data_IF_460712069598
#
_entry.id   IF_460712069598
#
_cell.length_a   1.000
_cell.length_b   1.000
_cell.length_c   1.000
_cell.angle_alpha   90.00
_cell.angle_beta   90.00
_cell.angle_gamma   90.00
#
_symmetry.space_group_name_H-M   'P 1'
#
loop_
_entity.id
_entity.type
_entity.pdbx_description
1 polymer ?
#
# COMPACT_ATOMS: atom_id res chain seq x y z
N UNK A 1 22.02 25.58 21.41
CA UNK A 1 21.03 25.29 20.21
C UNK A 1 20.47 24.10 20.00
N UNK A 2 19.24 23.78 20.15
CA UNK A 2 18.95 22.40 19.70
C UNK A 2 19.20 21.48 18.53
N UNK A 3 19.67 20.73 18.62
CA UNK A 3 19.80 19.48 18.05
C UNK A 3 19.35 18.08 18.38
N UNK A 4 18.26 17.90 18.20
CA UNK A 4 17.57 17.10 18.86
C UNK A 4 15.96 16.16 18.30
N UNK A 5 15.58 17.03 17.46
CA UNK A 5 14.39 16.80 16.26
C UNK A 5 14.33 16.72 14.97
N UNK A 6 15.83 16.18 14.86
CA UNK A 6 15.67 15.93 13.31
C UNK A 6 15.90 14.22 13.11
N UNK A 7 16.32 13.84 13.68
CA UNK A 7 16.71 12.47 14.40
C UNK A 7 15.34 11.24 14.23
N UNK A 8 14.65 11.39 14.83
CA UNK A 8 13.07 10.89 15.13
C UNK A 8 12.51 11.41 13.93
N UNK A 9 12.23 12.12 13.46
CA UNK A 9 11.37 12.11 11.86
C UNK A 9 11.73 11.53 10.73
N UNK A 10 13.26 11.15 10.63
CA UNK A 10 13.92 10.90 9.24
C UNK A 10 13.71 9.05 9.33
N UNK A 11 13.65 8.71 10.59
CA UNK A 11 13.47 7.36 10.52
C UNK A 11 12.24 6.87 10.02
N UNK A 12 11.17 7.61 10.45
CA UNK A 12 9.57 7.28 9.92
C UNK A 12 9.18 7.68 8.57
N UNK A 13 10.33 8.22 8.16
CA UNK A 13 9.90 8.07 6.61
C UNK A 13 10.66 7.42 5.52
N UNK A 14 12.04 7.26 6.45
CA UNK A 14 12.59 5.60 5.48
C UNK A 14 11.75 4.45 5.62
N UNK A 15 11.02 4.13 7.23
CA UNK A 15 9.97 3.64 7.56
C UNK A 15 8.87 3.19 6.26
N UNK A 16 8.17 4.66 6.57
CA UNK A 16 7.24 4.27 4.82
C UNK A 16 7.42 4.23 3.41
N UNK A 17 8.63 4.89 3.18
CA UNK A 17 9.13 4.35 1.87
C UNK A 17 9.38 3.18 1.44
N UNK A 18 9.54 1.98 2.73
CA UNK A 18 10.03 0.41 2.43
C UNK A 18 8.87 0.12 2.57
N UNK A 19 7.52 0.35 3.34
CA UNK A 19 6.37 -0.04 3.30
C UNK A 19 6.00 0.15 1.36
N UNK A 20 5.77 1.41 1.01
CA UNK A 20 5.44 1.72 -0.16
C UNK A 20 5.93 1.11 -1.16
N UNK A 21 7.04 0.71 -1.01
CA UNK A 21 8.13 -0.19 -1.89
C UNK A 21 7.75 -1.18 -2.17
N UNK A 22 7.18 -2.04 -1.32
CA UNK A 22 6.92 -3.23 -0.77
C UNK A 22 5.66 -3.35 -1.58
N UNK A 23 4.31 -2.24 -1.24
CA UNK A 23 3.17 -2.51 -1.79
C UNK A 23 3.34 -2.60 -2.84
N UNK A 24 3.85 -1.42 -3.89
CA UNK A 24 4.30 -1.45 -5.27
C UNK A 24 4.78 -2.25 -5.76
N UNK A 25 5.45 -3.65 -5.01
CA UNK A 25 5.88 -4.45 -5.63
C UNK A 25 4.86 -5.66 -5.65
N UNK A 26 4.10 -5.87 -4.74
CA UNK A 26 2.93 -6.73 -4.84
C UNK A 26 2.09 -6.30 -6.02
N UNK A 27 1.21 -4.78 -5.96
CA UNK A 27 0.62 -4.61 -6.72
C UNK A 27 0.90 -5.25 -8.41
N UNK A 28 1.71 -4.32 -8.87
CA UNK A 28 3.32 -4.94 -10.02
C UNK A 28 3.07 -6.30 -10.58
N UNK A 29 3.00 -6.60 -9.51
CA UNK A 29 3.05 -8.36 -9.77
C UNK A 29 1.47 -8.81 -9.57
N UNK A 30 0.95 -8.44 -9.01
CA UNK A 30 -0.74 -9.23 -8.97
C UNK A 30 -1.25 -8.85 -9.67
N UNK A 31 -0.88 -7.36 -10.59
CA UNK A 31 -2.28 -6.90 -11.83
C UNK A 31 -1.55 -6.82 -12.82
N UNK A 32 -0.31 -7.11 -13.04
CA UNK A 32 0.86 -6.63 -14.00
C UNK A 32 1.26 -5.50 -14.81
N UNK A 33 0.64 -4.40 -13.62
CA UNK A 33 1.02 -2.90 -14.49
C UNK A 33 2.49 -2.51 -14.46
N UNK A 34 2.44 -1.29 -14.62
CA UNK A 34 4.38 -0.94 -14.26
C UNK A 34 3.91 -0.20 -13.36
N UNK A 35 5.26 -0.46 -12.31
CA UNK A 35 5.04 0.79 -11.83
C UNK A 35 5.13 2.07 -11.90
N UNK A 36 5.29 2.62 -12.93
CA UNK A 36 4.78 4.30 -13.36
C UNK A 36 3.54 4.06 -13.78
N UNK A 37 2.86 3.45 -13.48
CA UNK A 37 1.51 3.81 -13.74
C UNK A 37 0.98 3.60 -12.09
N UNK A 38 1.72 3.50 -11.44
CA UNK A 38 1.23 3.40 -9.61
C UNK A 38 1.33 4.64 -9.03
N UNK A 39 -0.10 5.81 -9.64
CA UNK A 39 0.04 7.07 -9.00
C UNK A 39 -1.38 6.41 -7.97
N UNK A 40 -0.79 7.81 -6.56
CA UNK A 40 -1.77 7.44 -5.38
C UNK A 40 -2.99 7.33 -5.43
N UNK A 41 -3.32 8.31 -6.93
CA UNK A 41 -5.50 8.67 -7.09
C UNK A 41 -5.40 7.64 -8.42
N UNK A 42 -4.57 6.61 -9.00
CA UNK A 42 -5.13 5.20 -9.53
C UNK A 42 -6.07 4.58 -8.72
N UNK A 43 -7.22 4.35 -9.55
CA UNK A 43 -7.82 3.41 -9.49
C UNK A 43 -7.47 2.10 -9.77
N UNK A 44 -7.90 0.85 -8.69
CA UNK A 44 -7.72 -0.52 -8.99
C UNK A 44 -8.15 -0.54 -10.08
N UNK A 45 -9.57 -0.47 -10.48
CA UNK A 45 -10.65 -1.00 -11.58
C UNK A 45 -10.51 -0.05 -12.33
N UNK A 46 -10.60 1.25 -12.31
CA UNK A 46 -11.09 2.54 -13.44
C UNK A 46 -9.33 2.75 -14.01
N UNK A 47 -8.86 2.56 -13.63
CA UNK A 47 -7.44 3.52 -13.98
C UNK A 47 -6.38 2.34 -14.43
N UNK A 48 -6.59 0.76 -13.36
CA UNK A 48 -5.10 0.15 -13.62
C UNK A 48 -6.26 -1.17 -13.88
N UNK A 49 -7.17 -1.16 -14.45
CA UNK A 49 -8.06 -2.36 -15.12
C UNK A 49 -8.18 -3.65 -14.58
N UNK A 50 -7.81 -3.90 -13.22
CA UNK A 50 -8.01 -4.94 -12.46
C UNK A 50 -9.50 -5.27 -12.52
N UNK A 51 -9.63 -6.54 -12.31
CA UNK A 51 -11.55 -7.17 -11.84
C UNK A 51 -11.50 -7.01 -11.18
N UNK A 52 -12.70 -7.18 -10.10
CA UNK A 52 -13.04 -7.92 -9.19
C UNK A 52 -12.29 -9.07 -8.25
N UNK A 53 -11.65 -10.16 -9.15
CA UNK A 53 -11.07 -11.37 -8.61
C UNK A 53 -9.34 -10.63 -8.22
N UNK A 54 -9.48 -9.73 -8.99
CA UNK A 54 -7.40 -9.24 -8.80
C UNK A 54 -7.30 -8.43 -7.92
N UNK A 55 -8.85 -7.51 -7.55
CA UNK A 55 -8.75 -6.71 -6.04
C UNK A 55 -8.76 -8.07 -5.12
N UNK A 56 -9.09 -8.79 -5.06
CA UNK A 56 -9.53 -10.27 -4.02
C UNK A 56 -8.05 -10.71 -3.78
N UNK A 57 -7.71 -11.05 -4.31
CA UNK A 57 -5.90 -11.72 -5.18
C UNK A 57 -5.01 -10.95 -4.40
N UNK A 58 -5.08 -9.13 -5.05
CA UNK A 58 -4.22 -8.43 -4.00
C UNK A 58 -4.70 -8.20 -2.54
N UNK A 59 -5.55 -7.87 -2.03
CA UNK A 59 -5.73 -8.25 -0.91
C UNK A 59 -4.95 -8.97 -0.21
N UNK A 60 -5.36 -10.58 -0.47
CA UNK A 60 -4.92 -11.49 0.14
C UNK A 60 -3.64 -11.85 0.05
N UNK A 61 -2.69 -11.00 -1.14
CA UNK A 61 -1.20 -10.92 -0.80
C UNK A 61 -0.57 -10.02 0.00
N UNK A 62 -1.61 -8.65 -0.19
CA UNK A 62 -0.84 -7.90 1.25
C UNK A 62 -1.18 -8.48 2.77
N UNK A 63 -2.01 -8.92 2.79
CA UNK A 63 -2.62 -9.70 4.13
C UNK A 63 -1.15 -10.71 3.98
N UNK A 64 -0.86 -11.48 3.75
CA UNK A 64 0.65 -12.28 3.21
C UNK A 64 1.52 -11.89 3.50
N UNK A 65 1.89 -10.88 2.61
CA UNK A 65 2.88 -10.09 2.84
C UNK A 65 3.52 -9.29 4.02
N UNK A 66 2.32 -8.64 5.13
CA UNK A 66 2.93 -7.72 6.06
C UNK A 66 1.65 -8.23 6.97
N UNK A 67 1.68 -10.02 7.61
CA UNK A 67 0.84 -10.77 8.42
C UNK A 67 -0.18 -10.11 9.11
N UNK A 68 -0.86 -9.54 8.08
CA UNK A 68 -2.25 -8.68 8.53
C UNK A 68 -3.28 -9.56 8.27
N UNK A 69 -4.73 -9.11 9.04
CA UNK A 69 -6.06 -9.49 8.42
C UNK A 69 -6.64 -8.36 7.89
N UNK A 70 -7.27 -8.20 6.65
CA UNK A 70 -8.17 -6.76 6.15
C UNK A 70 -9.89 -7.32 6.27
N UNK A 71 -10.14 -6.80 7.04
CA UNK A 71 -11.60 -7.47 6.95
C UNK A 71 -12.07 -6.83 5.67
N UNK A 72 -13.26 -7.98 5.28
CA UNK A 72 -13.97 -7.44 4.28
C UNK A 72 -14.50 -5.86 3.94
N UNK A 73 -15.19 -5.33 4.76
CA UNK A 73 -15.49 -3.83 4.65
C UNK A 73 -14.22 -3.12 4.27
N UNK A 74 -13.53 -3.04 5.22
CA UNK A 74 -12.32 -2.25 4.68
C UNK A 74 -11.77 -2.16 3.38
N UNK A 75 -11.28 -3.87 3.11
CA UNK A 75 -11.21 -3.76 1.50
C UNK A 75 -11.97 -3.92 0.87
N UNK A 76 -13.45 -3.58 1.31
CA UNK A 76 -14.34 -2.50 0.07
C UNK A 76 -14.44 -1.59 -0.28
N UNK A 77 -13.36 -1.06 0.89
CA UNK A 77 -12.96 0.53 0.57
C UNK A 77 -11.47 0.80 0.08
N UNK A 78 -10.88 0.05 -0.12
CA UNK A 78 -9.49 0.17 -1.36
C UNK A 78 -10.12 -0.15 -2.16
N UNK A 79 -10.20 1.42 -2.88
CA UNK A 79 -10.49 1.82 -3.98
C UNK A 79 -8.87 2.23 -4.93
N UNK A 80 -8.06 3.03 -4.52
CA UNK A 80 -6.82 3.30 -5.35
C UNK A 80 -5.90 3.27 -4.42
N UNK A 81 -4.25 3.12 -5.40
CA UNK A 81 -3.41 2.98 -4.60
C UNK A 81 -3.06 3.81 -3.60
N UNK A 82 -3.34 4.61 -3.19
CA UNK A 82 -3.25 5.95 -2.01
C UNK A 82 -4.11 4.90 -0.64
N UNK A 83 -5.07 4.39 -1.29
CA UNK A 83 -5.88 3.88 0.28
C UNK A 83 -5.07 2.77 1.11
N UNK A 84 -4.08 1.60 -0.27
CA UNK A 84 -3.77 0.52 0.21
C UNK A 84 -2.46 1.14 0.60
N UNK A 85 -1.21 2.31 0.96
CA UNK A 85 -0.54 2.63 1.48
C UNK A 85 -1.48 3.41 2.92
N UNK A 86 -2.51 4.03 2.79
CA UNK A 86 -2.66 4.56 3.77
C UNK A 86 -3.06 3.14 5.01
N UNK A 87 -3.94 2.42 4.76
CA UNK A 87 -4.24 0.83 5.30
C UNK A 87 -3.46 0.66 5.54
N UNK A 88 -2.31 0.26 4.86
CA UNK A 88 -0.89 -0.60 5.41
C UNK A 88 0.30 -0.32 6.51
N UNK A 89 0.12 1.29 6.22
CA UNK A 89 1.02 1.94 7.16
C UNK A 89 0.06 2.12 8.42
N UNK A 90 -1.02 2.07 8.84
CA UNK A 90 -1.82 2.67 9.84
C UNK A 90 -1.68 0.89 10.56
N UNK A 91 -1.11 0.28 10.28
CA UNK A 91 -0.98 -1.29 10.84
C UNK A 91 0.45 -1.77 10.85
N UNK A 92 1.16 -1.30 9.96
CA UNK A 92 3.07 -1.70 10.39
C UNK A 92 3.51 -0.67 10.84
N UNK A 93 3.10 0.64 10.77
CA UNK A 93 3.80 1.85 11.86
C UNK A 93 3.30 2.02 13.57
N UNK A 94 2.29 0.57 13.81
CA UNK A 94 1.90 0.89 14.91
C UNK A 94 2.70 0.57 16.42
#
# INVERSE_FOLDING_TARGET
MSTHNEDSKKNNADEKAKIFSRVNHIIVEQLGVKEEDLKPEASFIDDLGADSLDTVELVMALEEEFDTEIPDEDAEKIRTVKDVYDYIESKDVG
#
